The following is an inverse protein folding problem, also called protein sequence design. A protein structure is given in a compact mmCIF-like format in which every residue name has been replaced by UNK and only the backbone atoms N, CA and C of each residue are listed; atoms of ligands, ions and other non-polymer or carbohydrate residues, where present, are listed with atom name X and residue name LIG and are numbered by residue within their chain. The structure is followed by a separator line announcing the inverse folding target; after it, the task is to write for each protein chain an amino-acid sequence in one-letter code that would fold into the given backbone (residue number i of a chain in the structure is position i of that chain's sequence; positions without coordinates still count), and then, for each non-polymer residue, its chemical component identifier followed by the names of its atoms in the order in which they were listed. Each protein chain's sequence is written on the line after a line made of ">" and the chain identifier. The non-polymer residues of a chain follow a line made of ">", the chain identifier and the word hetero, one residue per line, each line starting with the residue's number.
data_IF_655766391617
#
_entry.id   IF_655766391617
#
_cell.length_a   1.000
_cell.length_b   1.000
_cell.length_c   1.000
_cell.angle_alpha   90.00
_cell.angle_beta   90.00
_cell.angle_gamma   90.00
#
_symmetry.space_group_name_H-M   'P 1'
#
loop_
_entity.id
_entity.type
_entity.pdbx_description
1 polymer ?
#
# COMPACT_ATOMS: atom_id res chain seq x y z
N UNK A 1 -6.00 9.28 16.62
CA UNK A 1 -5.49 10.34 15.23
C UNK A 1 -6.00 8.98 14.37
N UNK A 2 -6.36 9.12 13.37
CA UNK A 2 -6.79 8.10 12.36
C UNK A 2 -5.39 8.37 11.66
N UNK A 3 -5.34 7.07 10.70
CA UNK A 3 -4.48 6.94 9.52
C UNK A 3 -5.03 6.04 8.64
N UNK A 4 -4.35 6.39 7.08
CA UNK A 4 -4.74 5.82 5.57
C UNK A 4 -3.76 4.83 5.90
N UNK A 5 -4.27 3.69 5.69
CA UNK A 5 -3.28 2.28 5.13
C UNK A 5 -3.76 1.56 3.73
N UNK A 6 -3.04 1.14 3.51
CA UNK A 6 -3.44 0.08 1.71
C UNK A 6 -3.32 -1.16 2.90
N UNK A 7 -4.44 -2.32 2.46
CA UNK A 7 -4.76 -3.66 3.16
C UNK A 7 -4.12 -4.68 1.92
N UNK A 8 -2.87 -5.51 2.44
CA UNK A 8 -2.72 -6.11 1.86
C UNK A 8 -2.52 -7.39 2.45
N UNK A 9 -3.08 -8.79 1.74
CA UNK A 9 -2.95 -9.84 2.37
C UNK A 9 -1.89 -10.29 2.56
N UNK A 10 -1.90 -11.18 3.67
CA UNK A 10 -0.75 -11.91 4.25
C UNK A 10 -0.21 -13.14 3.12
N UNK A 11 1.08 -12.96 2.78
CA UNK A 11 2.06 -13.97 1.42
C UNK A 11 2.06 -12.94 0.50
N UNK A 12 1.20 -12.05 -0.03
CA UNK A 12 1.01 -11.09 -1.16
C UNK A 12 1.64 -10.09 -1.14
N UNK A 13 1.84 -9.20 -2.36
CA UNK A 13 1.94 -7.36 -2.44
C UNK A 13 1.07 -6.84 -3.13
N UNK A 14 -0.06 -7.33 -3.52
CA UNK A 14 -1.00 -6.41 -3.99
C UNK A 14 -2.26 -5.82 -3.33
N UNK A 15 -2.12 -4.52 -3.28
CA UNK A 15 -2.71 -3.83 -2.68
C UNK A 15 -4.00 -4.24 -2.34
N UNK A 16 -5.16 -4.59 -1.58
CA UNK A 16 -6.51 -5.00 -1.85
C UNK A 16 -7.25 -3.78 -1.97
N UNK A 17 -7.17 -2.83 -0.80
CA UNK A 17 -8.02 -1.49 -0.15
C UNK A 17 -6.84 -0.52 -0.19
N UNK A 18 -7.97 0.18 0.64
CA UNK A 18 -7.44 1.45 1.27
C UNK A 18 -8.11 2.25 2.55
N UNK A 19 -7.38 2.09 3.65
CA UNK A 19 -8.70 2.05 4.52
C UNK A 19 -8.26 3.16 5.32
N UNK A 20 -9.34 4.03 6.37
CA UNK A 20 -8.61 5.04 7.44
C UNK A 20 -9.01 3.81 8.49
N UNK A 21 -8.00 4.04 9.90
CA UNK A 21 -7.82 3.43 10.93
C UNK A 21 -7.09 3.84 12.01
N UNK A 22 -7.22 3.70 13.06
CA UNK A 22 -6.57 3.57 14.27
C UNK A 22 -5.04 3.19 13.93
N UNK A 23 -4.19 3.79 14.88
CA UNK A 23 -2.80 3.28 14.79
C UNK A 23 -2.52 1.80 15.01
N UNK A 24 -3.08 1.27 15.92
CA UNK A 24 -3.05 -0.11 16.95
C UNK A 24 -4.03 -1.10 16.16
N UNK A 25 -4.93 -0.65 14.82
CA UNK A 25 -5.66 -1.25 13.79
C UNK A 25 -5.13 -2.66 13.45
N UNK A 26 -5.78 -3.68 13.63
CA UNK A 26 -5.48 -5.25 13.11
C UNK A 26 -6.38 -5.50 12.15
N UNK A 27 -5.89 -6.59 11.02
CA UNK A 27 -7.13 -7.28 10.69
C UNK A 27 -6.49 -8.81 10.42
N UNK A 28 -7.28 -9.79 10.73
CA UNK A 28 -6.87 -10.84 10.34
C UNK A 28 -6.83 -10.99 9.13
N UNK A 29 -5.18 -11.54 8.57
CA UNK A 29 -4.68 -12.17 7.30
C UNK A 29 -4.19 -11.37 6.74
N UNK A 30 -4.53 -10.35 7.18
CA UNK A 30 -3.84 -8.99 6.43
C UNK A 30 -2.28 -7.96 7.31
N UNK A 31 -1.59 -7.35 6.90
CA UNK A 31 -0.76 -6.25 7.22
C UNK A 31 -1.32 -5.49 6.50
N UNK A 32 -1.13 -4.14 7.63
CA UNK A 32 -1.29 -2.86 7.05
C UNK A 32 -0.13 -1.92 6.70
N UNK A 33 0.03 -0.80 5.74
CA UNK A 33 1.03 -0.03 5.18
C UNK A 33 0.53 0.77 5.35
N UNK A 34 1.31 2.19 6.10
CA UNK A 34 0.78 3.11 6.34
C UNK A 34 1.01 4.20 5.09
N UNK A 35 -0.14 4.90 4.22
CA UNK A 35 0.28 5.82 3.47
C UNK A 35 0.24 7.13 3.83
N UNK A 36 1.57 7.43 2.88
CA UNK A 36 1.39 9.08 3.02
C UNK A 36 1.14 9.70 1.79
N UNK A 37 1.88 11.41 1.77
CA UNK A 37 2.19 11.99 0.39
C UNK A 37 3.09 11.25 0.18
N UNK A 38 3.89 11.16 0.72
CA UNK A 38 5.11 10.60 -0.14
C UNK A 38 5.58 9.13 -0.51
N UNK A 39 4.22 8.19 0.06
CA UNK A 39 4.37 7.19 -0.11
C UNK A 39 2.53 6.65 -0.40
N UNK A 40 2.02 6.85 -1.23
CA UNK A 40 0.74 7.03 -1.59
C UNK A 40 0.77 5.29 -2.58
N UNK A 41 -0.46 4.83 -2.16
CA UNK A 41 -1.03 3.72 -3.55
C UNK A 41 -2.43 3.88 -3.13
N UNK A 42 -3.23 2.85 -4.68
CA UNK A 42 -4.67 2.28 -4.55
C UNK A 42 -4.49 1.24 -4.68
N UNK A 43 -5.91 0.30 -4.65
CA UNK A 43 -5.88 -0.83 -4.89
C UNK A 43 -5.45 -1.54 -6.39
N UNK A 44 -5.01 -2.74 -6.50
CA UNK A 44 -4.08 -3.07 -7.26
C UNK A 44 -2.51 -2.90 -7.52
N UNK A 45 -1.66 -1.85 -6.67
CA UNK A 45 -0.87 -1.31 -6.70
C UNK A 45 0.03 -2.54 -5.67
N UNK A 46 1.61 -2.33 -5.82
CA UNK A 46 2.34 -3.69 -5.58
C UNK A 46 3.64 -3.47 -4.75
N UNK A 47 3.14 -3.78 -3.37
CA UNK A 47 4.02 -3.37 -2.46
C UNK A 47 4.98 -3.95 -2.31
N UNK A 48 6.70 -3.30 -2.40
CA UNK A 48 8.11 -4.24 -2.35
C UNK A 48 8.06 -3.88 -0.52
N UNK A 49 8.07 -5.11 -0.15
CA UNK A 49 8.49 -4.86 1.34
C UNK A 49 10.23 -4.57 2.15
N UNK A 50 10.48 -4.64 0.69
CA UNK A 50 12.39 -4.66 0.89
C UNK A 50 12.65 -3.14 1.02
N UNK A 51 11.99 -1.92 0.00
CA UNK A 51 12.01 -0.49 -0.18
C UNK A 51 11.12 -0.62 0.08
N UNK A 52 9.97 -0.70 1.13
CA UNK A 52 9.11 -0.12 1.23
C UNK A 52 8.36 1.18 0.63
N UNK A 53 8.13 0.88 -0.44
CA UNK A 53 7.69 1.39 -1.70
C UNK A 53 6.50 0.73 -2.42
N UNK A 54 5.83 1.61 -3.41
CA UNK A 54 4.74 1.16 -3.82
C UNK A 54 5.10 0.99 -5.50
N UNK A 55 4.28 0.23 -6.20
CA UNK A 55 4.60 0.46 -7.34
C UNK A 55 3.58 -0.33 -8.63
N UNK A 56 3.47 0.72 -9.86
CA UNK A 56 2.55 0.08 -10.77
C UNK A 56 2.80 -1.30 -11.37
N UNK A 57 3.65 -2.18 -11.04
CA UNK A 57 3.76 -3.19 -11.61
C UNK A 57 4.36 -4.71 -10.87
N UNK A 58 4.55 -5.76 -10.39
CA UNK A 58 5.01 -6.82 -9.59
C UNK A 58 6.46 -6.77 -9.96
N UNK A 59 7.37 -6.19 -10.59
CA UNK A 59 8.93 -6.14 -11.39
C UNK A 59 8.83 -5.32 -10.25
N UNK A 60 7.99 -4.09 -9.67
CA UNK A 60 8.74 -3.10 -9.12
C UNK A 60 9.49 -1.83 -9.72
N UNK A 61 9.08 -2.24 -11.24
CA UNK A 61 9.65 -1.06 -12.20
C UNK A 61 9.48 0.34 -12.58
N UNK A 62 8.22 0.39 -12.64
CA UNK A 62 7.39 1.92 -12.21
C UNK A 62 6.63 2.01 -11.00
N UNK A 63 7.62 3.28 -10.27
CA UNK A 63 7.65 3.75 -9.59
C UNK A 63 5.40 4.27 -9.16
N UNK A 64 4.95 3.84 -8.47
CA UNK A 64 3.36 4.22 -8.31
C UNK A 64 2.82 5.78 -8.60
N UNK A 65 4.30 6.38 -7.69
CA UNK A 65 3.65 7.98 -7.94
C UNK A 65 3.91 8.49 -9.70
N UNK A 66 4.33 7.49 -10.66
CA UNK A 66 3.87 8.05 -11.77
C UNK A 66 2.82 7.56 -12.45
N UNK A 67 1.81 7.01 -11.99
CA UNK A 67 0.65 6.69 -12.41
C UNK A 67 -0.01 8.11 -12.04
N UNK A 68 -0.09 8.99 -11.24
CA UNK A 68 -0.70 10.06 -10.77
C UNK A 68 -0.60 11.38 -11.32
N UNK A 69 -0.72 11.35 -12.51
CA UNK A 69 -0.37 12.95 -13.53
C UNK A 69 -1.67 12.46 -14.83
N UNK A 70 -2.69 13.30 -14.94
CA UNK A 70 -3.33 12.66 -15.92
C UNK A 70 -4.72 13.26 -15.65
#
# INVERSE_FOLDING_TARGET
>A
MNKQYAVIKNGNCVVENTIVAPADYQINGFYLVELSENNHAQPGAFYNSESGRFYGDRDYTMDYKKFTIG
#
